data_IF_207856115449
#
_entry.id   IF_207856115449
#
_cell.length_a   1.000
_cell.length_b   1.000
_cell.length_c   1.000
_cell.angle_alpha   90.00
_cell.angle_beta   90.00
_cell.angle_gamma   90.00
#
_symmetry.space_group_name_H-M   'P 1'
#
loop_
_entity.id
_entity.type
_entity.pdbx_description
1 polymer ?
#
# COMPACT_ATOMS: atom_id res chain seq x y z
N UNK A 1 3.72 -3.95 0.86
CA UNK A 1 2.35 -3.21 1.69
C UNK A 1 1.57 -5.00 0.78
N UNK A 2 0.90 -5.15 1.65
CA UNK A 2 -0.31 -6.65 1.18
C UNK A 2 -0.80 -5.50 1.23
N UNK A 3 -1.70 -6.33 -0.22
CA UNK A 3 -2.76 -5.56 -1.46
C UNK A 3 -3.80 -6.48 -1.93
N UNK A 4 -5.04 -5.96 -1.87
CA UNK A 4 -5.90 -6.91 -2.19
C UNK A 4 -7.09 -5.93 -2.76
N UNK A 5 -7.50 -6.52 -4.19
CA UNK A 5 -8.74 -6.07 -4.59
C UNK A 5 -9.95 -6.52 -4.49
N UNK A 6 -10.82 -5.86 -4.47
CA UNK A 6 -12.17 -6.20 -4.63
C UNK A 6 -13.28 -5.37 -4.86
N UNK A 7 -14.49 -5.74 -5.71
CA UNK A 7 -14.87 -4.87 -6.44
C UNK A 7 -14.59 -3.14 -6.31
N UNK A 8 -13.40 -3.37 -7.57
CA UNK A 8 -12.94 -1.78 -8.30
C UNK A 8 -12.36 -0.98 -6.68
N UNK A 9 -12.02 -1.52 -5.58
CA UNK A 9 -11.74 -0.98 -4.26
C UNK A 9 -10.12 -1.49 -4.14
N UNK A 10 -9.03 -0.71 -4.04
CA UNK A 10 -7.59 -1.72 -3.63
C UNK A 10 -7.88 -1.31 -1.89
N UNK A 11 -7.76 -2.71 -1.14
CA UNK A 11 -7.38 -2.75 0.56
C UNK A 11 -6.18 -3.05 0.58
N UNK A 12 -5.56 -2.08 1.26
CA UNK A 12 -3.83 -1.92 1.95
C UNK A 12 -4.34 -2.91 3.29
N UNK A 13 -3.51 -3.15 3.83
CA UNK A 13 -3.50 -4.24 5.33
C UNK A 13 -3.28 -3.40 6.08
N UNK A 14 -4.25 -3.26 7.34
CA UNK A 14 -4.12 -2.37 8.28
C UNK A 14 -2.87 -2.48 9.07
N UNK A 15 -1.69 -3.30 9.08
CA UNK A 15 -0.42 -3.35 9.60
C UNK A 15 0.49 -2.52 8.67
N UNK A 16 0.49 -2.76 7.17
CA UNK A 16 1.38 -2.23 6.34
C UNK A 16 1.44 -0.47 5.63
N UNK A 17 -0.03 -0.29 6.42
CA UNK A 17 -0.19 1.51 6.57
C UNK A 17 0.45 2.07 6.80
N UNK A 18 0.57 3.75 6.56
CA UNK A 18 1.83 3.99 7.53
C UNK A 18 1.23 4.59 8.86
N UNK A 19 1.50 5.23 9.79
CA UNK A 19 1.61 5.54 10.92
C UNK A 19 1.88 6.80 11.08
N UNK A 20 0.84 7.72 12.10
CA UNK A 20 1.47 9.06 12.36
C UNK A 20 2.05 9.16 13.48
N UNK A 21 3.44 10.02 13.78
CA UNK A 21 3.96 9.76 15.01
C UNK A 21 4.35 11.43 15.11
N UNK A 22 3.91 11.56 16.35
CA UNK A 22 3.49 12.98 16.89
C UNK A 22 5.03 14.05 16.70
N UNK A 23 6.12 12.79 17.33
CA UNK A 23 7.16 13.38 17.27
C UNK A 23 8.00 12.44 16.35
N UNK A 24 7.90 12.41 15.07
CA UNK A 24 8.54 11.77 14.14
C UNK A 24 8.83 12.12 12.75
N UNK A 25 9.63 11.34 11.79
CA UNK A 25 9.74 12.00 11.08
C UNK A 25 8.90 12.45 10.12
N UNK A 26 9.23 14.39 9.49
CA UNK A 26 8.57 14.89 8.64
C UNK A 26 7.84 14.35 7.06
N UNK A 27 9.16 13.26 6.67
CA UNK A 27 9.07 12.66 5.57
C UNK A 27 7.85 12.14 5.80
N UNK A 28 7.97 10.72 6.34
CA UNK A 28 6.96 9.76 7.29
C UNK A 28 5.75 10.25 7.87
N UNK A 29 5.71 10.79 8.35
CA UNK A 29 4.37 11.87 8.11
C UNK A 29 3.87 12.42 7.45
N UNK A 30 4.60 12.97 6.38
CA UNK A 30 4.25 13.61 4.92
C UNK A 30 3.44 12.38 4.19
N UNK A 31 4.05 11.26 4.12
CA UNK A 31 3.81 9.87 3.20
C UNK A 31 2.28 9.76 4.20
N UNK A 32 2.26 9.32 5.26
CA UNK A 32 1.07 9.04 6.30
C UNK A 32 -0.21 10.02 5.69
N UNK A 33 0.15 11.52 5.70
CA UNK A 33 -1.24 12.05 5.12
C UNK A 33 -1.39 12.49 3.57
N UNK A 34 -0.07 12.03 2.94
CA UNK A 34 -0.80 12.09 1.30
C UNK A 34 -1.19 10.94 1.05
N UNK A 35 -0.62 10.02 1.40
CA UNK A 35 -2.18 8.33 1.44
C UNK A 35 -3.53 8.98 1.82
N UNK A 36 -3.36 9.19 3.20
CA UNK A 36 -4.48 9.53 3.89
C UNK A 36 -5.82 10.26 3.38
N UNK A 37 -5.43 11.22 2.62
CA UNK A 37 -5.49 12.64 1.70
C UNK A 37 -6.68 12.13 0.24
N UNK A 38 -6.03 10.85 -0.26
CA UNK A 38 -6.28 9.94 -1.26
C UNK A 38 -7.19 8.83 -0.84
N UNK A 39 -7.41 8.42 0.27
CA UNK A 39 -8.00 7.00 0.90
C UNK A 39 -10.15 7.33 0.59
N UNK A 40 -10.34 6.84 -0.12
CA UNK A 40 -11.71 6.74 -0.03
C UNK A 40 -12.27 6.01 1.95
N UNK A 41 -11.47 5.29 2.07
CA UNK A 41 -12.06 4.65 4.08
C UNK A 41 -9.81 4.71 4.53
N UNK A 42 -9.77 5.39 5.97
CA UNK A 42 -8.73 5.01 6.45
C UNK A 42 -8.56 5.05 7.63
N UNK A 43 -9.40 4.48 8.52
CA UNK A 43 -9.87 4.13 10.06
C UNK A 43 -9.03 3.51 10.66
N UNK A 44 -8.76 4.14 12.04
CA UNK A 44 -7.90 3.42 12.89
C UNK A 44 -7.48 1.94 12.78
N UNK A 45 -6.74 1.03 12.76
CA UNK A 45 -6.74 -0.37 12.98
C UNK A 45 -7.51 -1.38 11.87
N UNK A 46 -7.84 -0.32 10.81
CA UNK A 46 -8.45 -0.92 9.75
C UNK A 46 -7.68 -1.02 8.29
N UNK A 47 -8.27 -1.82 7.86
CA UNK A 47 -7.52 -1.48 5.61
C UNK A 47 -7.58 -0.64 5.42
N UNK A 48 -7.14 0.10 4.83
CA UNK A 48 -7.41 1.35 3.92
C UNK A 48 -7.86 0.95 2.53
N UNK A 49 -8.39 2.07 2.31
CA UNK A 49 -9.54 1.72 1.15
C UNK A 49 -9.51 2.28 0.09
N UNK A 50 -8.88 2.11 -1.49
CA UNK A 50 -9.06 3.41 -2.25
C UNK A 50 -9.33 2.49 -3.59
N UNK A 51 -10.52 3.59 -3.70
CA UNK A 51 -11.30 3.18 -5.54
C UNK A 51 -10.34 3.50 -6.70
N UNK A 52 -10.96 2.66 -7.34
CA UNK A 52 -10.87 3.03 -8.96
C UNK A 52 -10.13 4.10 -9.50
N UNK A 53 -10.60 5.45 -8.95
CA UNK A 53 -10.72 6.53 -9.79
C UNK A 53 -9.65 7.50 -8.63
N UNK A 54 -8.91 6.82 -8.02
CA UNK A 54 -7.85 7.66 -7.11
C UNK A 54 -6.68 6.52 -7.45
N UNK A 55 -6.78 5.04 -8.30
CA UNK A 55 -5.15 4.18 -8.27
C UNK A 55 -4.27 4.85 -9.17
N UNK A 56 -4.90 5.84 -9.83
CA UNK A 56 -3.49 6.90 -10.47
C UNK A 56 -2.90 7.53 -9.83
N UNK A 57 -3.14 8.46 -8.73
CA UNK A 57 -2.82 9.31 -7.42
C UNK A 57 -2.20 8.31 -7.09
N UNK A 58 -2.58 7.55 -6.30
CA UNK A 58 -2.05 6.55 -5.10
C UNK A 58 -0.42 5.88 -6.16
N UNK A 59 -0.40 5.61 -7.28
CA UNK A 59 0.55 5.00 -7.86
C UNK A 59 1.66 6.27 -8.04
N UNK A 60 1.53 7.30 -8.34
CA UNK A 60 2.42 8.71 -8.39
C UNK A 60 2.85 8.70 -6.84
N UNK A 61 2.41 8.57 -6.24
CA UNK A 61 2.42 8.69 -4.88
C UNK A 61 3.51 8.21 -4.31
N UNK A 62 2.90 6.41 -4.44
CA UNK A 62 3.63 5.21 -4.32
C UNK A 62 5.39 5.75 -4.89
N UNK A 63 5.10 5.78 -6.41
CA UNK A 63 6.86 6.13 -6.91
C UNK A 63 7.24 7.36 -6.18
N UNK A 64 6.55 8.03 -6.09
CA UNK A 64 7.34 9.76 -5.47
C UNK A 64 8.19 9.15 -4.15
N UNK A 65 7.67 9.06 -3.46
CA UNK A 65 8.07 7.69 -2.00
C UNK A 65 9.13 6.93 -1.84
N UNK A 66 8.55 6.15 -2.55
CA UNK A 66 9.92 5.45 -3.19
C UNK A 66 11.17 5.87 -3.87
N UNK A 67 10.80 6.82 -4.45
CA UNK A 67 12.49 7.70 -5.38
C UNK A 67 13.10 8.53 -4.51
N UNK A 68 12.57 8.69 -3.05
CA UNK A 68 12.86 9.91 -2.07
C UNK A 68 14.02 8.83 -1.14
N UNK A 69 13.97 7.91 -1.53
CA UNK A 69 15.01 7.22 -0.64
C UNK A 69 14.48 6.83 0.81
N UNK A 70 13.49 7.29 1.68
CA UNK A 70 13.38 7.54 3.09
C UNK A 70 12.49 6.57 3.70
N UNK A 71 11.99 5.77 3.04
CA UNK A 71 11.16 4.64 3.20
C UNK A 71 11.51 3.52 2.82
N UNK A 72 11.35 1.78 3.33
CA UNK A 72 11.45 0.67 2.91
C UNK A 72 10.87 0.61 1.75
N UNK A 73 11.12 -1.03 1.16
CA UNK A 73 11.06 -1.16 -0.48
C UNK A 73 9.42 -1.31 -0.29
N UNK A 74 9.20 -2.23 0.87
CA UNK A 74 7.57 -3.01 1.46
C UNK A 74 7.14 -1.91 1.87
N UNK A 75 7.56 -0.59 1.98
CA UNK A 75 6.12 0.75 2.80
C UNK A 75 5.56 1.32 1.45
N UNK A 76 6.45 1.15 0.04
CA UNK A 76 5.98 1.92 -1.12
C UNK A 76 5.72 0.94 -2.45
N UNK A 77 5.50 -0.70 -2.07
CA UNK A 77 5.62 -1.45 -3.24
C UNK A 77 4.22 -2.26 -2.65
N UNK A 78 2.87 -2.72 -3.66
CA UNK A 78 2.03 -3.61 -3.23
C UNK A 78 2.45 -4.98 -3.28
N UNK A 79 2.10 -5.59 -2.58
CA UNK A 79 2.49 -6.62 -2.56
C UNK A 79 1.05 -7.66 -2.60
N UNK A 80 0.62 -8.35 -4.12
CA UNK A 80 -0.47 -9.07 -4.02
C UNK A 80 -0.64 -10.44 -4.11
N UNK A 81 -1.53 -11.32 -3.43
CA UNK A 81 -1.09 -12.40 -3.06
C UNK A 81 -1.53 -13.73 -4.69
N UNK A 82 -1.09 -14.73 -4.75
CA UNK A 82 -1.14 -15.15 -5.93
C UNK A 82 -2.60 -15.86 -6.44
N UNK A 83 -3.53 -15.88 -5.35
CA UNK A 83 -4.86 -15.76 -5.62
C UNK A 83 -5.32 -14.76 -6.42
N UNK A 84 -4.73 -13.08 -6.07
CA UNK A 84 -5.31 -12.42 -7.34
C UNK A 84 -4.35 -12.83 -8.74
N UNK A 85 -5.73 -12.70 -9.36
CA UNK A 85 -4.80 -13.78 -10.97
C UNK A 85 -4.01 -12.42 -11.69
N UNK A 86 -4.55 -11.11 -12.01
CA UNK A 86 -3.90 -10.34 -12.32
C UNK A 86 -3.62 -8.71 -11.70
N UNK A 87 -1.84 -8.14 -11.36
CA UNK A 87 -2.44 -7.26 -11.29
C UNK A 87 -2.26 -6.09 -12.31
N UNK A 88 -3.79 -5.12 -11.75
CA UNK A 88 -4.19 -3.93 -12.76
C UNK A 88 -2.96 -3.06 -13.42
N UNK A 89 -2.53 -2.82 -14.40
CA UNK A 89 -1.92 -2.36 -15.35
C UNK A 89 -1.80 -0.65 -15.13
N UNK A 90 -2.37 -0.16 -14.06
CA UNK A 90 -2.42 1.18 -13.66
C UNK A 90 -0.96 0.53 -12.35
N UNK A 91 -0.48 -0.23 -11.66
CA UNK A 91 -0.22 -0.80 -10.78
C UNK A 91 1.23 -1.48 -10.81
N UNK A 92 1.32 -1.68 -12.20
CA UNK A 92 2.58 -2.77 -12.44
C UNK A 92 3.79 -2.22 -12.47
N UNK A 93 4.15 -0.72 -12.07
CA UNK A 93 5.45 0.10 -11.70
C UNK A 93 5.55 0.04 -10.16
N UNK A 94 4.90 -0.41 -9.06
CA UNK A 94 4.85 -0.05 -8.18
C UNK A 94 4.17 -1.48 -7.41
N UNK A 95 4.07 -2.62 -8.11
CA UNK A 95 3.33 -3.95 -7.69
C UNK A 95 4.43 -5.73 -7.88
N UNK A 96 4.45 -5.99 -6.88
CA UNK A 96 4.84 -7.45 -6.89
C UNK A 96 3.78 -8.51 -6.22
N UNK A 97 3.91 -9.44 -6.67
CA UNK A 97 3.21 -10.88 -5.85
C UNK A 97 4.27 -10.93 -4.47
N UNK A 98 3.18 -11.64 -3.52
CA UNK A 98 4.19 -11.75 -1.99
C UNK A 98 5.03 -12.97 -2.46
N UNK A 99 5.51 -13.01 -1.76
CA UNK A 99 6.49 -14.36 -1.29
C UNK A 99 6.08 -15.53 -1.22
N UNK A 100 5.98 -16.41 -2.31
CA UNK A 100 5.70 -17.71 -2.14
C UNK A 100 5.94 -18.45 -0.70
N UNK A 101 7.72 -18.14 0.15
CA UNK A 101 8.17 -19.07 0.90
C UNK A 101 7.58 -18.02 2.47
N UNK A 102 6.73 -16.81 2.46
CA UNK A 102 6.19 -15.94 3.45
C UNK A 102 5.01 -16.76 4.19
N UNK A 103 4.35 -17.46 3.22
CA UNK A 103 2.95 -17.97 3.04
C UNK A 103 2.76 -19.50 3.93
N UNK A 104 4.05 -19.99 4.03
CA UNK A 104 4.24 -21.23 4.44
C UNK A 104 4.53 -20.75 6.02
N UNK A 105 5.05 -19.93 6.72
CA UNK A 105 5.12 -19.97 7.59
C UNK A 105 4.14 -19.35 8.30
N UNK A 106 3.12 -19.15 8.13
CA UNK A 106 1.80 -18.16 8.53
C UNK A 106 0.78 -19.39 8.62
N UNK A 107 1.09 -20.67 8.15
CA UNK A 107 0.22 -22.19 8.37
C UNK A 107 0.97 -22.87 9.07
N UNK A 108 1.93 -22.78 9.57
CA UNK A 108 2.89 -23.92 10.15
C UNK A 108 2.89 -23.30 12.02
#
# INVERSE_FOLDING_TARGET
MRAKIENEVLYLHKDDVPQYKKKGSVVRNNYFWTLRSIAGRANFGQDWEYEAEVWLALRRVLLFFTESGYLGLRETTLEFSHEQEVIPDVFRLIATWEDENEAIEQNG
#
